data_IF_998804439731
#
_entry.id   IF_998804439731
#
_cell.length_a   1.000
_cell.length_b   1.000
_cell.length_c   1.000
_cell.angle_alpha   90.00
_cell.angle_beta   90.00
_cell.angle_gamma   90.00
#
_symmetry.space_group_name_H-M   'P 1'
#
loop_
_entity.id
_entity.type
_entity.pdbx_description
1 polymer ?
#
# COMPACT_ATOMS: atom_id res chain seq x y z
N UNK A 1 25.39 19.87 9.10
CA UNK A 1 23.92 19.41 9.80
C UNK A 1 22.55 19.26 9.64
N UNK A 2 21.60 18.63 9.40
CA UNK A 2 19.95 19.05 8.86
C UNK A 2 19.39 18.30 10.18
N UNK A 3 19.32 19.39 11.57
CA UNK A 3 18.63 18.94 12.48
C UNK A 3 17.08 18.51 12.47
N UNK A 4 16.74 17.56 13.11
CA UNK A 4 15.39 17.05 13.04
C UNK A 4 15.04 17.29 14.57
N UNK A 5 13.61 18.31 14.51
CA UNK A 5 12.98 18.81 15.53
C UNK A 5 12.59 18.39 15.89
N UNK A 6 12.05 18.42 17.24
CA UNK A 6 10.82 17.31 18.37
C UNK A 6 9.53 16.99 17.97
N UNK A 7 9.98 15.34 17.42
CA UNK A 7 8.87 14.92 16.89
C UNK A 7 8.75 15.01 14.99
N UNK A 8 9.59 15.58 14.14
CA UNK A 8 9.99 15.76 13.26
C UNK A 8 8.99 16.62 12.61
N UNK A 9 8.98 18.02 13.57
CA UNK A 9 7.91 18.99 13.32
C UNK A 9 8.19 19.87 11.94
N UNK A 10 9.88 20.11 11.54
CA UNK A 10 10.03 20.56 10.59
C UNK A 10 10.34 19.73 9.41
N UNK A 11 9.48 18.37 8.97
CA UNK A 11 9.27 17.71 8.49
C UNK A 11 7.40 17.77 7.94
N UNK A 12 7.72 17.56 6.39
CA UNK A 12 5.95 17.26 6.13
C UNK A 12 5.57 15.77 6.09
N UNK A 13 4.37 15.84 6.21
CA UNK A 13 3.24 14.67 6.75
C UNK A 13 4.17 13.65 5.83
N UNK A 14 4.41 13.54 4.54
CA UNK A 14 4.97 12.54 3.64
C UNK A 14 6.22 12.67 3.70
N UNK A 15 7.53 13.89 4.07
CA UNK A 15 8.64 13.15 4.61
C UNK A 15 8.61 11.93 5.56
N UNK A 16 7.68 12.43 6.49
CA UNK A 16 7.93 11.74 7.90
C UNK A 16 7.01 10.20 6.79
N UNK A 17 6.83 10.22 6.45
CA UNK A 17 6.04 8.72 5.63
C UNK A 17 7.25 8.41 5.06
N UNK A 18 7.94 8.63 4.00
CA UNK A 18 9.38 8.49 3.61
C UNK A 18 10.38 7.95 4.03
N UNK A 19 10.45 8.32 5.59
CA UNK A 19 11.37 8.20 6.54
C UNK A 19 10.86 6.96 7.43
N UNK A 20 9.63 6.91 7.07
CA UNK A 20 9.20 5.07 7.73
C UNK A 20 9.18 3.92 7.21
N UNK A 21 8.89 4.49 5.85
CA UNK A 21 9.13 3.70 4.79
C UNK A 21 10.73 3.14 4.53
N UNK A 22 11.54 4.00 4.51
CA UNK A 22 13.07 3.70 4.92
C UNK A 22 13.28 3.16 6.23
N UNK A 23 12.91 2.96 6.75
CA UNK A 23 13.31 2.40 8.68
C UNK A 23 12.35 0.71 8.03
N UNK A 24 11.78 0.61 7.53
CA UNK A 24 10.97 -0.65 7.25
C UNK A 24 11.98 -1.38 6.09
N UNK A 25 12.09 -0.66 4.87
CA UNK A 25 13.44 -1.12 4.06
C UNK A 25 14.76 -1.85 4.52
N UNK A 26 15.52 -0.62 5.57
CA UNK A 26 16.13 -1.35 5.96
C UNK A 26 16.27 -2.14 7.46
N UNK A 27 15.16 -2.44 7.87
CA UNK A 27 15.22 -3.67 8.77
C UNK A 27 14.23 -4.73 8.00
N UNK A 28 14.55 -4.90 6.89
CA UNK A 28 14.18 -6.53 6.29
C UNK A 28 13.34 -7.10 6.77
N UNK A 29 11.96 -6.86 6.83
CA UNK A 29 10.88 -7.81 7.58
C UNK A 29 10.49 -8.91 6.89
N UNK A 30 10.62 -9.82 7.32
CA UNK A 30 9.76 -11.29 6.91
C UNK A 30 7.87 -10.95 6.70
N UNK A 31 7.68 -10.04 7.35
CA UNK A 31 6.38 -9.59 7.15
C UNK A 31 5.57 -8.43 7.41
N UNK A 32 5.64 -6.87 6.37
CA UNK A 32 5.41 -6.12 6.10
C UNK A 32 3.91 -5.79 6.42
N UNK A 33 3.05 -5.03 7.07
CA UNK A 33 2.13 -4.23 7.02
C UNK A 33 2.16 -2.81 6.57
N UNK A 34 1.39 -2.21 5.72
CA UNK A 34 1.63 -0.91 4.86
C UNK A 34 -0.24 -0.70 5.12
N UNK A 35 -0.24 0.44 6.01
CA UNK A 35 -1.68 1.06 6.28
C UNK A 35 -1.30 2.35 5.28
N UNK A 36 -2.20 2.30 4.40
CA UNK A 36 -2.31 3.61 3.62
C UNK A 36 -0.91 4.79 3.53
N UNK A 37 0.35 4.14 3.49
CA UNK A 37 1.42 4.56 3.72
C UNK A 37 1.95 5.65 2.41
N UNK A 38 1.11 5.90 1.42
CA UNK A 38 1.37 6.70 0.04
C UNK A 38 -0.11 7.63 0.20
N UNK A 39 -0.96 8.09 1.32
CA UNK A 39 -1.89 9.05 1.38
C UNK A 39 -1.64 9.90 0.72
N UNK A 40 -0.60 10.51 1.40
CA UNK A 40 0.09 11.94 1.51
C UNK A 40 1.38 12.44 0.56
N UNK A 41 1.16 11.32 -0.70
CA UNK A 41 2.44 10.99 -1.89
C UNK A 41 1.83 12.12 -3.04
N UNK A 42 2.31 12.46 -3.89
CA UNK A 42 1.74 12.85 -5.24
C UNK A 42 2.04 11.19 -6.18
N UNK A 43 1.12 11.32 -7.21
CA UNK A 43 1.36 10.12 -7.91
C UNK A 43 1.97 9.61 -8.34
N UNK A 44 3.69 10.25 -9.24
CA UNK A 44 5.02 9.63 -9.25
C UNK A 44 5.88 9.65 -8.10
N UNK A 45 6.02 9.83 -7.07
CA UNK A 45 6.30 9.23 -6.20
C UNK A 45 5.48 8.08 -5.14
N UNK A 46 4.28 8.44 -5.21
CA UNK A 46 3.85 6.61 -4.71
C UNK A 46 3.79 5.74 -5.96
N UNK A 47 4.20 5.72 -7.22
CA UNK A 47 4.33 4.62 -8.21
C UNK A 47 6.08 3.94 -7.91
N UNK A 48 6.70 5.06 -7.76
CA UNK A 48 8.45 4.88 -7.29
C UNK A 48 8.04 4.26 -5.83
N UNK A 49 7.38 4.56 -4.48
CA UNK A 49 7.69 3.47 -3.90
C UNK A 49 7.28 2.17 -3.95
N UNK A 50 5.90 2.21 -4.42
CA UNK A 50 5.41 0.79 -4.68
C UNK A 50 6.26 0.19 -5.28
N UNK A 51 7.26 0.63 -6.25
CA UNK A 51 8.39 -0.51 -7.55
C UNK A 51 9.25 -0.52 -6.09
N UNK A 52 9.93 0.71 -5.42
CA UNK A 52 11.08 0.45 -4.35
C UNK A 52 10.52 -1.01 -3.24
N UNK A 53 8.92 -0.97 -2.97
CA UNK A 53 8.51 -2.01 -1.75
C UNK A 53 8.77 -3.57 -2.62
N UNK A 54 8.07 -3.85 -3.53
CA UNK A 54 7.94 -4.51 -4.57
C UNK A 54 9.72 -5.50 -4.36
N UNK A 55 10.68 -4.51 -4.94
CA UNK A 55 11.90 -4.71 -5.35
C UNK A 55 12.66 -5.01 -4.04
N UNK A 56 12.62 -4.25 -2.66
CA UNK A 56 13.25 -4.53 -1.79
C UNK A 56 12.25 -5.89 -0.98
N UNK A 57 10.93 -6.21 -0.85
CA UNK A 57 10.41 -6.72 -0.18
C UNK A 57 9.81 -8.34 -1.32
N UNK A 58 10.56 -8.39 -2.18
CA UNK A 58 10.27 -9.44 -3.10
C UNK A 58 10.56 -11.07 -2.03
N UNK A 59 10.90 -11.32 -1.27
CA UNK A 59 10.96 -12.52 -0.55
C UNK A 59 10.26 -12.39 0.98
N UNK A 60 9.38 -11.21 1.18
CA UNK A 60 8.73 -11.12 2.17
C UNK A 60 7.26 -11.07 2.00
N UNK A 61 6.41 -11.77 3.33
CA UNK A 61 4.80 -11.59 2.83
C UNK A 61 4.29 -9.83 2.99
N UNK A 62 3.90 -9.46 1.98
CA UNK A 62 3.81 -7.43 2.30
C UNK A 62 1.72 -8.05 2.38
N UNK A 63 1.23 -7.45 3.26
CA UNK A 63 -0.22 -6.98 3.88
C UNK A 63 -0.07 -5.27 3.37
N UNK A 64 -0.89 -4.73 2.53
CA UNK A 64 -1.09 -3.44 1.64
C UNK A 64 -2.68 -3.58 2.08
N UNK A 65 -3.00 -2.50 3.03
CA UNK A 65 -4.10 -1.58 3.56
C UNK A 65 -4.06 -0.51 2.43
N UNK A 66 -5.04 -0.26 1.06
CA UNK A 66 -5.10 0.71 0.21
C UNK A 66 -6.34 1.43 -0.46
N UNK A 67 -6.67 2.36 -0.15
CA UNK A 67 -7.49 3.18 -0.81
C UNK A 67 -7.52 3.52 -2.14
N UNK A 68 -5.86 3.14 -2.60
CA UNK A 68 -5.78 3.36 -4.45
C UNK A 68 -5.92 2.14 -5.34
N UNK A 69 -6.65 1.69 -5.95
CA UNK A 69 -6.55 0.37 -6.90
C UNK A 69 -5.55 0.51 -7.26
N UNK A 70 -4.91 1.38 -8.26
CA UNK A 70 -3.57 1.15 -8.37
C UNK A 70 -2.76 0.34 -8.12
N UNK A 71 -2.51 0.32 -6.32
CA UNK A 71 -1.88 -0.45 -5.50
C UNK A 71 -2.24 -1.90 -5.71
N UNK A 72 -3.78 -1.95 -5.83
CA UNK A 72 -4.31 -3.30 -5.33
C UNK A 72 -4.51 -4.31 -6.48
N UNK A 73 -3.77 -4.10 -8.06
CA UNK A 73 -3.98 -4.29 -9.17
C UNK A 73 -2.41 -5.45 -9.17
N UNK A 74 -1.48 -5.21 -8.63
CA UNK A 74 -0.46 -5.65 -8.37
C UNK A 74 0.27 -6.66 -6.90
N UNK A 75 -1.07 -6.97 -6.55
CA UNK A 75 -1.23 -7.72 -5.61
C UNK A 75 -1.06 -9.23 -5.88
N UNK A 76 -0.64 -10.24 -5.15
CA UNK A 76 -0.65 -11.65 -6.03
C UNK A 76 -2.44 -11.81 -5.27
N UNK A 77 -3.00 -11.59 -4.45
CA UNK A 77 -4.54 -11.82 -3.93
C UNK A 77 -4.98 -10.63 -3.09
N UNK A 78 -6.24 -10.38 -3.40
CA UNK A 78 -7.37 -9.22 -2.76
C UNK A 78 -8.02 -9.62 -1.86
N UNK A 79 -8.18 -9.11 -1.00
CA UNK A 79 -9.12 -9.60 0.38
C UNK A 79 -10.34 -8.42 0.54
N UNK A 80 -11.07 -8.45 0.01
CA UNK A 80 -12.52 -7.06 0.09
C UNK A 80 -13.16 -7.54 1.51
N UNK A 81 -13.33 -6.42 2.41
CA UNK A 81 -14.04 -7.02 3.41
C UNK A 81 -15.42 -5.68 3.39
N UNK A 82 -15.97 -6.26 3.79
CA UNK A 82 -17.80 -5.57 4.21
C UNK A 82 -18.24 -5.84 5.53
N UNK A 83 -18.54 -4.98 6.18
CA UNK A 83 -19.32 -4.85 7.73
C UNK A 83 -18.95 -6.45 8.23
N UNK A 84 -17.48 -5.93 8.40
CA UNK A 84 -16.33 -6.45 9.27
C UNK A 84 -16.21 -8.19 8.93
N UNK A 85 -16.82 -7.96 7.67
CA UNK A 85 -16.63 -9.70 7.19
C UNK A 85 -15.89 -9.62 6.07
N UNK A 86 -14.93 -10.51 5.66
CA UNK A 86 -14.36 -11.32 4.35
C UNK A 86 -15.53 -11.21 3.30
N UNK A 87 -15.82 -10.75 2.46
CA UNK A 87 -16.97 -11.01 1.41
C UNK A 87 -16.15 -11.35 0.44
N UNK A 88 -14.94 -11.15 0.02
CA UNK A 88 -14.32 -12.24 -1.28
C UNK A 88 -13.08 -12.20 -1.15
N UNK A 89 -12.45 -12.82 -1.63
CA UNK A 89 -10.54 -13.20 -1.59
C UNK A 89 -10.05 -14.14 -2.73
N UNK A 90 -9.82 -13.64 -3.63
CA UNK A 90 -9.21 -14.12 -4.64
C UNK A 90 -7.66 -13.34 -5.55
N UNK A 91 -7.73 -13.34 -6.33
CA UNK A 91 -6.41 -12.94 -7.36
C UNK A 91 -7.28 -11.29 -8.03
N UNK A 92 -7.27 -10.30 -8.04
CA UNK A 92 -7.08 -9.22 -8.98
C UNK A 92 -7.68 -9.63 -10.21
N UNK A 93 -7.30 -10.27 -11.12
CA UNK A 93 -8.07 -11.18 -12.50
C UNK A 93 -8.89 -11.49 -12.22
N UNK A 94 -9.34 -12.75 -11.01
CA UNK A 94 -10.27 -13.38 -10.78
C UNK A 94 -11.41 -12.64 -10.38
N UNK A 95 -10.97 -11.73 -9.84
CA UNK A 95 -12.55 -11.14 -8.99
C UNK A 95 -13.09 -9.90 -9.63
N UNK A 96 -11.87 -9.27 -11.35
CA UNK A 96 -12.05 -8.70 -12.28
C UNK A 96 -13.25 -9.11 -13.02
N UNK A 97 -12.77 -10.60 -13.27
CA UNK A 97 -13.42 -11.36 -14.80
C UNK A 97 -14.69 -11.71 -14.40
N UNK A 98 -15.68 -11.04 -12.98
CA UNK A 98 -16.96 -11.06 -12.63
C UNK A 98 -17.35 -9.14 -12.33
N UNK A 99 -18.00 -8.70 -13.30
CA UNK A 99 -18.57 -7.44 -12.99
C UNK A 99 -19.40 -7.19 -11.65
N UNK A 100 -19.92 -8.11 -11.49
CA UNK A 100 -20.89 -8.20 -9.78
C UNK A 100 -20.23 -8.26 -8.78
N UNK A 101 -18.78 -8.41 -8.95
CA UNK A 101 -17.88 -8.51 -7.68
C UNK A 101 -18.13 -7.35 -7.15
N UNK A 102 -17.82 -7.41 -5.84
CA UNK A 102 -17.61 -6.20 -5.16
C UNK A 102 -15.97 -5.23 -5.25
N UNK A 103 -14.88 -5.93 -5.76
CA UNK A 103 -13.60 -5.99 -5.83
C UNK A 103 -13.97 -4.62 -7.59
N UNK A 104 -14.59 -5.62 -8.59
CA UNK A 104 -15.06 -4.91 -9.91
C UNK A 104 -15.80 -3.60 -9.74
N UNK A 105 -16.65 -3.39 -8.64
CA UNK A 105 -17.65 -2.03 -8.11
C UNK A 105 -16.74 -1.19 -7.40
N UNK A 106 -15.78 -1.71 -6.47
CA UNK A 106 -14.64 -0.61 -6.07
C UNK A 106 -13.41 0.11 -7.45
N UNK A 107 -13.52 -1.02 -8.01
CA UNK A 107 -12.51 -0.51 -9.13
C UNK A 107 -13.29 0.88 -10.36
N UNK A 108 -14.86 0.42 -10.03
CA UNK A 108 -14.95 0.98 -11.56
C UNK A 108 -15.86 2.53 -10.56
N UNK A 109 -15.47 2.78 -9.54
CA UNK A 109 -15.58 4.12 -8.37
C UNK A 109 -14.76 4.89 -8.37
N UNK A 110 -13.31 5.03 -8.27
CA UNK A 110 -12.41 5.23 -8.76
C UNK A 110 -11.99 6.27 -9.83
#
# INVERSE_FOLDING_TARGET
>A
ENKVDGSGANFSVGQKQLICLARAVLHNAKVLCIDEATANVDHETDRLIQQTLRSAFRKSTVVTIAHRVQTIFDSDRVLVMSDGRVVEFDSPENLLADANSHFSQLVSHE
#
